data_IF_835618489023
#
_entry.id   IF_835618489023
#
_cell.length_a   1.000
_cell.length_b   1.000
_cell.length_c   1.000
_cell.angle_alpha   90.00
_cell.angle_beta   90.00
_cell.angle_gamma   90.00
#
_symmetry.space_group_name_H-M   'P 1'
#
loop_
_entity.id
_entity.type
_entity.pdbx_description
1 polymer ?
#
# COMPACT_ATOMS: atom_id res chain seq x y z
N UNK A 1 -7.02 14.61 -3.33
CA UNK A 1 -6.27 13.57 -2.96
C UNK A 1 -5.33 13.67 -2.69
N UNK A 2 -4.77 12.85 -0.94
CA UNK A 2 -3.38 13.48 -0.06
C UNK A 2 -2.76 12.40 -0.27
N UNK A 3 -1.59 12.64 -1.25
CA UNK A 3 0.19 11.89 -1.40
C UNK A 3 0.40 12.16 0.27
N UNK A 4 1.18 10.79 0.79
CA UNK A 4 2.19 10.51 1.50
C UNK A 4 3.17 10.34 0.66
N UNK A 5 4.28 11.25 1.44
CA UNK A 5 5.94 10.87 0.92
C UNK A 5 7.00 10.66 1.78
N UNK A 6 7.90 9.57 1.95
CA UNK A 6 8.83 9.42 2.87
C UNK A 6 10.11 9.61 2.25
N UNK A 7 10.38 10.92 2.68
CA UNK A 7 11.72 11.73 2.69
C UNK A 7 12.85 10.80 3.20
N UNK A 8 14.07 10.24 2.07
CA UNK A 8 15.08 9.60 2.31
C UNK A 8 16.66 10.35 2.07
N UNK A 9 16.43 11.47 1.82
CA UNK A 9 17.73 12.50 1.67
C UNK A 9 18.32 12.69 2.82
N UNK A 10 18.08 12.04 4.17
CA UNK A 10 19.42 12.14 5.28
C UNK A 10 19.64 10.30 5.81
N UNK A 11 19.03 9.62 4.93
CA UNK A 11 19.66 8.18 5.28
C UNK A 11 21.20 8.25 4.88
N UNK A 12 22.27 8.10 5.85
CA UNK A 12 23.68 7.56 5.39
C UNK A 12 23.89 6.12 4.69
N UNK A 13 23.85 5.82 3.33
CA UNK A 13 24.42 4.65 3.21
C UNK A 13 25.27 4.39 3.39
N UNK A 14 25.46 3.65 4.25
CA UNK A 14 27.18 3.35 4.50
C UNK A 14 27.82 2.69 3.13
N UNK A 15 27.91 3.45 2.41
CA UNK A 15 28.07 2.50 0.97
C UNK A 15 30.03 2.61 0.83
N UNK A 16 30.18 2.35 1.79
CA UNK A 16 32.10 2.17 1.84
C UNK A 16 32.19 0.51 1.44
N UNK A 17 31.75 -0.05 1.03
CA UNK A 17 31.93 -1.36 0.15
C UNK A 17 31.08 -2.06 -1.05
N UNK A 18 31.26 -0.83 -1.71
CA UNK A 18 30.20 -1.34 -3.00
C UNK A 18 30.21 -2.82 -3.65
N UNK A 19 29.95 -3.73 -3.02
CA UNK A 19 29.49 -5.22 -3.46
C UNK A 19 27.86 -5.64 -3.94
N UNK A 20 27.48 -6.61 -4.53
CA UNK A 20 26.28 -7.14 -4.93
C UNK A 20 24.69 -6.34 -4.40
N UNK A 21 25.28 -6.03 -3.03
CA UNK A 21 24.37 -5.82 -2.39
C UNK A 21 23.25 -4.57 -2.82
N UNK A 22 23.77 -3.63 -3.57
CA UNK A 22 23.20 -3.03 -4.27
C UNK A 22 21.85 -2.94 -4.82
N UNK A 23 22.36 -4.90 -5.69
CA UNK A 23 21.20 -5.35 -6.54
C UNK A 23 20.19 -5.75 -5.30
N UNK A 24 20.53 -6.32 -4.28
CA UNK A 24 19.45 -6.17 -2.80
C UNK A 24 18.46 -5.27 -2.75
N UNK A 25 19.11 -4.37 -2.03
CA UNK A 25 18.46 -3.01 -1.97
C UNK A 25 17.52 -3.11 -2.81
N UNK A 26 17.78 -2.88 -4.29
CA UNK A 26 16.67 -2.29 -5.61
C UNK A 26 15.94 -3.90 -5.20
N UNK A 27 16.34 -5.33 -4.91
CA UNK A 27 15.43 -6.36 -5.44
C UNK A 27 14.29 -6.02 -4.16
N UNK A 28 14.87 -5.87 -3.10
CA UNK A 28 14.02 -5.07 -1.82
C UNK A 28 12.93 -4.51 -1.82
N UNK A 29 13.42 -2.98 -2.89
CA UNK A 29 12.12 -1.91 -2.90
C UNK A 29 11.36 -2.32 -3.61
N UNK A 30 11.74 -3.04 -4.46
CA UNK A 30 10.76 -3.93 -5.88
C UNK A 30 9.62 -4.76 -5.05
N UNK A 31 10.36 -5.42 -4.10
CA UNK A 31 9.36 -6.17 -3.45
C UNK A 31 8.51 -5.85 -2.40
N UNK A 32 8.86 -4.71 -1.85
CA UNK A 32 8.25 -3.79 -1.09
C UNK A 32 6.80 -2.76 -1.75
N UNK A 33 7.18 -2.48 -3.05
CA UNK A 33 6.48 -1.48 -3.81
C UNK A 33 5.15 -2.59 -4.42
N UNK A 34 5.82 -3.73 -4.58
CA UNK A 34 4.75 -5.11 -5.26
C UNK A 34 3.54 -5.19 -3.99
N UNK A 35 4.10 -5.59 -2.87
CA UNK A 35 3.70 -6.01 -1.34
C UNK A 35 2.72 -4.37 -1.16
N UNK A 36 3.37 -3.31 -0.94
CA UNK A 36 2.66 -2.27 -1.38
C UNK A 36 0.69 -2.26 -2.22
N UNK A 37 1.04 -2.36 -3.08
CA UNK A 37 0.48 -2.31 -4.34
C UNK A 37 -0.79 -3.03 -4.35
N UNK A 38 -0.35 -4.68 -3.83
CA UNK A 38 -1.34 -5.70 -3.24
C UNK A 38 -2.25 -5.36 -2.04
N UNK A 39 -1.56 -4.88 -1.23
CA UNK A 39 -2.26 -4.36 -0.06
C UNK A 39 -3.27 -3.00 -0.32
N UNK A 40 -3.05 -2.42 -0.97
CA UNK A 40 -3.48 -1.35 -1.83
C UNK A 40 -4.67 -1.78 -2.49
N UNK A 41 -4.79 -2.71 -3.40
CA UNK A 41 -5.51 -3.24 -3.69
C UNK A 41 -6.89 -3.54 -2.97
N UNK A 42 -6.07 -4.99 -2.08
CA UNK A 42 -6.97 -5.56 -0.85
C UNK A 42 -7.87 -4.51 -0.54
N UNK A 43 -6.74 -3.56 0.31
CA UNK A 43 -8.03 -2.50 1.06
C UNK A 43 -9.28 -1.81 0.17
N UNK A 44 -9.10 -1.44 -1.50
CA UNK A 44 -9.92 -1.37 -2.05
C UNK A 44 -11.36 -2.04 -2.61
N UNK A 45 -10.83 -3.50 -2.83
CA UNK A 45 -11.78 -4.41 -2.53
C UNK A 45 -12.73 -4.86 -1.39
N UNK A 46 -12.00 -4.50 -0.07
CA UNK A 46 -12.37 -4.60 1.24
C UNK A 46 -13.51 -3.18 1.35
N UNK A 47 -13.29 -2.21 0.84
CA UNK A 47 -13.75 -0.96 1.05
C UNK A 47 -14.99 -1.06 0.29
N UNK A 48 -14.90 -1.24 -1.32
CA UNK A 48 -16.25 -1.56 -2.32
C UNK A 48 -17.06 -2.39 -1.43
N UNK A 49 -17.05 -3.57 -1.26
CA UNK A 49 -17.05 -5.29 -0.26
C UNK A 49 -18.07 -3.94 0.78
N UNK A 50 -17.47 -3.30 1.95
CA UNK A 50 -18.21 -2.88 3.43
C UNK A 50 -19.30 -1.75 2.76
N UNK A 51 -19.09 -0.96 1.86
CA UNK A 51 -19.93 0.12 0.94
C UNK A 51 -21.19 -0.73 0.72
N UNK A 52 -20.99 -1.68 0.10
CA UNK A 52 -22.09 -2.16 -0.50
C UNK A 52 -22.93 -3.10 0.93
N UNK A 53 -22.37 -3.42 1.91
CA UNK A 53 -22.84 -3.81 2.70
C UNK A 53 -23.59 -2.97 3.80
N UNK A 54 -23.25 -1.72 3.41
CA UNK A 54 -23.72 -0.04 4.58
C UNK A 54 -25.35 0.04 3.53
N UNK A 55 -25.41 -0.34 2.39
CA UNK A 55 -26.96 -0.15 2.24
C UNK A 55 -27.46 -1.20 2.05
N UNK A 56 -27.90 -1.43 3.36
CA UNK A 56 -29.25 -2.46 3.60
C UNK A 56 -30.61 -1.68 2.72
N UNK A 57 -31.69 -3.05 2.53
CA UNK A 57 -32.49 -2.44 2.08
C UNK A 57 -33.33 -1.40 3.28
N UNK A 58 -33.03 -0.23 2.81
CA UNK A 58 -33.82 0.98 3.74
C UNK A 58 -35.39 0.73 2.91
N UNK A 59 -35.91 0.37 4.00
CA UNK A 59 -37.61 0.19 4.55
C UNK A 59 -38.22 -0.68 3.49
N UNK A 60 -38.62 -1.73 3.80
CA UNK A 60 -39.57 -2.44 3.69
C UNK A 60 -40.38 -2.82 5.33
N UNK A 61 -41.44 -1.63 5.65
CA UNK A 61 -42.17 -2.22 6.49
C UNK A 61 -42.51 -0.85 7.04
N UNK A 62 -44.02 0.19 6.71
CA UNK A 62 -44.51 0.11 7.41
C UNK A 62 -46.26 -0.19 6.81
N UNK A 63 -47.51 -0.74 7.59
CA UNK A 63 -48.11 -1.08 7.35
C UNK A 63 -49.28 -0.20 6.51
#
# INVERSE_FOLDING_TARGET
>A
CRLRVLDMTGLHDDDTDRGPEWMSLWSGTVALAKACLEVSKHQNECLKRSSKRHKGPSGLSAA
#
